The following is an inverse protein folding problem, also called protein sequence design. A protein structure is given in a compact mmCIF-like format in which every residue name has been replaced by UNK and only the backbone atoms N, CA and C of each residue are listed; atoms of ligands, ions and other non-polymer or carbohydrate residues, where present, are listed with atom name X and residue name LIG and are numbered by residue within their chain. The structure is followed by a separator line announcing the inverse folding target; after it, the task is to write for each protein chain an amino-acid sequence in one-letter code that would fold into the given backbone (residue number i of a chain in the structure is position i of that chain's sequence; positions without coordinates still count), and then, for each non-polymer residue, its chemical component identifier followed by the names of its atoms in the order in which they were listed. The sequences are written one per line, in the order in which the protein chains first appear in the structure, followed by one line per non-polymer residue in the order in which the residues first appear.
data_IF_373902008202
#
_entry.id   IF_373902008202
#
_cell.length_a   1.000
_cell.length_b   1.000
_cell.length_c   1.000
_cell.angle_alpha   90.00
_cell.angle_beta   90.00
_cell.angle_gamma   90.00
#
_symmetry.space_group_name_H-M   'P 1'
#
loop_
_entity.id
_entity.type
_entity.pdbx_description
1 polymer ?
#
# COMPACT_ATOMS: atom_id res chain seq x y z
N UNK A 1 -47.57 37.52 5.59
CA UNK A 1 -48.03 37.66 3.78
C UNK A 1 -46.13 37.98 3.63
N UNK A 2 -45.12 37.51 4.40
CA UNK A 2 -43.55 38.05 4.33
C UNK A 2 -42.59 37.06 4.94
N UNK A 3 -42.96 35.88 4.15
CA UNK A 3 -41.97 34.52 4.19
C UNK A 3 -42.03 33.26 2.98
N UNK A 4 -42.45 34.04 2.11
CA UNK A 4 -41.76 33.58 0.52
C UNK A 4 -40.57 33.56 0.17
N UNK A 5 -39.94 35.26 0.57
CA UNK A 5 -38.58 35.23 -0.35
C UNK A 5 -37.56 35.12 0.18
N UNK A 6 -37.97 34.21 1.10
CA UNK A 6 -36.26 33.44 1.75
C UNK A 6 -35.56 32.36 0.78
N UNK A 7 -36.51 31.12 0.37
CA UNK A 7 -36.70 29.90 -0.50
C UNK A 7 -35.89 30.09 -1.71
N UNK A 8 -36.20 31.09 -2.48
CA UNK A 8 -36.20 31.35 -3.61
C UNK A 8 -34.38 31.82 -3.90
N UNK A 9 -33.82 32.68 -3.01
CA UNK A 9 -32.50 32.31 -2.97
C UNK A 9 -31.39 31.00 -2.51
N UNK A 10 -32.15 30.22 -2.29
CA UNK A 10 -31.86 28.64 -2.45
C UNK A 10 -31.83 27.88 -3.09
N UNK A 11 -32.58 27.95 -4.02
CA UNK A 11 -32.53 26.62 -5.32
C UNK A 11 -31.91 27.51 -6.39
N UNK A 12 -31.25 28.84 -6.71
CA UNK A 12 -30.84 29.40 -7.23
C UNK A 12 -29.13 29.19 -6.92
N UNK A 13 -28.61 28.36 -6.32
CA UNK A 13 -27.79 28.55 -6.00
C UNK A 13 -26.84 26.73 -5.93
N UNK A 14 -28.23 26.20 -6.35
CA UNK A 14 -27.97 24.68 -6.72
C UNK A 14 -28.13 24.56 -8.01
N UNK A 15 -27.38 25.11 -8.85
CA UNK A 15 -26.71 25.00 -10.47
C UNK A 15 -25.54 23.59 -10.39
N UNK A 16 -26.02 22.60 -10.74
CA UNK A 16 -24.97 21.94 -11.10
C UNK A 16 -23.48 22.38 -10.97
N UNK A 17 -22.57 21.78 -10.25
CA UNK A 17 -21.31 22.43 -11.14
C UNK A 17 -20.65 21.62 -12.34
N UNK A 18 -20.08 22.63 -13.32
CA UNK A 18 -19.70 22.02 -14.50
C UNK A 18 -18.77 21.25 -14.64
N UNK A 19 -18.37 20.07 -14.92
CA UNK A 19 -16.70 19.49 -15.37
C UNK A 19 -15.86 20.50 -15.38
N UNK A 20 -15.59 21.43 -15.85
CA UNK A 20 -15.19 22.41 -16.08
C UNK A 20 -14.43 23.62 -14.64
N UNK A 21 -15.40 23.72 -14.07
CA UNK A 21 -15.79 24.38 -12.53
C UNK A 21 -15.08 23.25 -11.24
N UNK A 22 -15.72 22.02 -11.38
CA UNK A 22 -14.76 21.11 -11.20
C UNK A 22 -13.06 21.37 -11.28
N UNK A 23 -12.88 20.91 -12.51
CA UNK A 23 -11.22 21.17 -13.00
C UNK A 23 -10.26 22.37 -12.11
N UNK A 24 -11.62 23.63 -12.32
CA UNK A 24 -10.73 24.86 -11.90
C UNK A 24 -11.01 24.81 -10.40
N UNK A 25 -11.32 24.16 -9.72
CA UNK A 25 -11.34 24.06 -8.29
C UNK A 25 -10.38 23.46 -8.02
N UNK A 26 -10.59 22.08 -8.63
CA UNK A 26 -9.11 20.83 -7.76
C UNK A 26 -7.49 21.88 -8.76
N UNK A 27 -7.54 22.53 -9.65
CA UNK A 27 -6.29 23.50 -10.08
C UNK A 27 -6.00 24.37 -9.11
N UNK A 28 -7.25 24.88 -8.90
CA UNK A 28 -6.47 26.17 -7.52
C UNK A 28 -6.21 25.65 -6.11
N UNK A 29 -6.75 24.35 -5.56
CA UNK A 29 -6.37 23.47 -4.23
C UNK A 29 -4.95 23.21 -4.72
N UNK A 30 -4.56 22.57 -5.44
CA UNK A 30 -3.01 21.71 -5.87
C UNK A 30 -2.30 23.36 -5.96
N UNK A 31 -2.89 24.16 -6.67
CA UNK A 31 -1.60 25.66 -6.77
C UNK A 31 -1.32 25.98 -5.03
N UNK A 32 -2.71 26.30 -4.21
CA UNK A 32 -2.59 26.61 -3.53
C UNK A 32 -1.22 25.93 -2.42
N UNK A 33 -1.51 24.34 -2.48
CA UNK A 33 -0.58 23.15 -1.80
C UNK A 33 0.77 23.49 -2.37
N UNK A 34 0.94 23.83 -3.89
CA UNK A 34 2.32 23.72 -4.13
C UNK A 34 2.92 24.81 -3.83
N UNK A 35 2.40 26.20 -3.72
CA UNK A 35 2.39 27.06 -2.71
C UNK A 35 3.38 27.45 -1.48
N UNK A 36 2.38 26.75 -0.59
CA UNK A 36 2.83 25.96 0.73
C UNK A 36 3.82 25.23 0.54
N UNK A 37 4.19 24.56 -0.20
CA UNK A 37 5.70 23.63 -0.02
C UNK A 37 6.66 24.25 -0.89
N UNK A 38 6.63 24.87 -1.73
CA UNK A 38 7.27 26.21 -2.01
C UNK A 38 8.13 26.76 -0.37
N UNK A 39 6.91 27.35 0.02
CA UNK A 39 7.29 28.37 1.11
C UNK A 39 8.13 27.40 2.15
N UNK A 40 7.75 26.07 2.49
CA UNK A 40 8.51 24.94 3.35
C UNK A 40 9.94 24.31 2.61
N UNK A 41 10.24 24.56 1.63
CA UNK A 41 11.48 23.73 0.72
C UNK A 41 12.47 24.45 1.56
N UNK A 42 13.16 23.79 2.39
CA UNK A 42 14.81 23.79 2.84
C UNK A 42 15.80 23.88 1.75
N UNK A 43 15.50 23.40 0.84
CA UNK A 43 16.40 23.05 -0.11
C UNK A 43 16.76 23.74 -1.81
N UNK A 44 17.45 24.08 -2.31
CA UNK A 44 16.88 24.86 -3.58
C UNK A 44 16.29 24.02 -4.53
N UNK A 45 17.11 22.35 -4.59
CA UNK A 45 17.13 21.53 -5.77
C UNK A 45 15.28 21.76 -5.52
N UNK A 46 14.51 21.38 -4.34
CA UNK A 46 12.92 21.01 -3.92
C UNK A 46 12.31 22.88 -4.75
N UNK A 47 13.04 24.07 -3.88
CA UNK A 47 12.07 24.80 -3.85
C UNK A 47 11.88 25.52 -5.80
N UNK A 48 13.13 25.06 -6.80
CA UNK A 48 12.96 25.09 -8.34
C UNK A 48 11.73 24.03 -9.11
N UNK A 49 11.68 22.67 -7.85
CA UNK A 49 10.72 21.73 -8.82
C UNK A 49 9.30 22.70 -8.25
N UNK A 50 9.17 22.93 -7.10
CA UNK A 50 7.64 23.91 -6.31
C UNK A 50 7.52 25.24 -7.72
N UNK A 51 8.57 25.66 -7.89
CA UNK A 51 8.50 27.08 -8.52
C UNK A 51 7.75 26.51 -10.09
N UNK A 52 8.61 25.68 -10.77
CA UNK A 52 8.41 24.87 -12.16
C UNK A 52 6.92 24.70 -11.97
N UNK A 53 6.51 23.43 -10.98
CA UNK A 53 5.00 23.47 -11.12
C UNK A 53 4.04 24.44 -10.75
N UNK A 54 4.60 25.34 -10.06
CA UNK A 54 3.30 26.35 -9.35
C UNK A 54 3.32 27.23 -11.28
N UNK A 55 4.08 27.11 -11.51
CA UNK A 55 4.07 27.94 -13.43
C UNK A 55 3.34 27.37 -14.31
N UNK A 56 3.23 25.62 -14.04
CA UNK A 56 2.42 25.09 -14.77
C UNK A 56 1.13 25.01 -14.82
N UNK A 57 1.33 24.90 -13.23
CA UNK A 57 -0.78 25.35 -12.93
C UNK A 57 -1.64 26.35 -12.90
N UNK A 58 -0.66 27.11 -13.28
CA UNK A 58 -0.68 28.89 -13.54
C UNK A 58 -1.27 29.21 -14.89
N UNK A 59 -0.27 28.01 -16.09
CA UNK A 59 -0.66 27.98 -17.16
C UNK A 59 -1.64 27.17 -17.68
N UNK A 60 -2.28 26.12 -17.05
CA UNK A 60 -3.59 25.41 -17.03
C UNK A 60 -4.66 26.25 -16.78
N UNK A 61 -4.76 26.68 -15.40
CA UNK A 61 -5.67 27.39 -14.83
C UNK A 61 -5.87 28.85 -15.68
N UNK A 62 -4.97 29.73 -17.07
CA UNK A 62 -5.27 30.42 -17.56
C UNK A 62 -6.04 29.48 -19.02
N UNK A 63 -5.50 28.58 -19.19
CA UNK A 63 -6.55 27.76 -20.21
C UNK A 63 -7.62 27.56 -20.50
N UNK A 64 -8.46 27.07 -19.13
CA UNK A 64 -9.35 27.31 -18.80
C UNK A 64 -10.15 28.22 -18.10
N UNK A 65 -9.49 29.41 -18.32
CA UNK A 65 -10.63 30.86 -18.45
C UNK A 65 -11.04 30.96 -19.63
N UNK A 66 -10.31 30.12 -20.53
CA UNK A 66 -11.14 30.68 -22.59
C UNK A 66 -10.50 31.52 -22.76
N UNK A 67 -9.26 32.72 -22.23
CA UNK A 67 -8.90 33.57 -22.63
C UNK A 67 -7.32 33.12 -23.38
N UNK A 68 -7.38 31.81 -23.93
CA UNK A 68 -6.49 31.11 -24.74
C UNK A 68 -7.19 31.46 -26.29
N UNK A 69 -7.48 32.75 -26.46
CA UNK A 69 -7.00 32.93 -27.90
C UNK A 69 -4.97 32.86 -28.53
N UNK A 70 -4.89 31.54 -29.22
CA UNK A 70 -3.80 31.06 -29.71
C UNK A 70 -2.62 32.21 -30.04
N UNK A 71 -1.96 32.98 -28.86
CA UNK A 71 -0.66 33.38 -29.10
C UNK A 71 0.05 32.13 -29.33
N UNK A 72 0.64 32.37 -30.82
CA UNK A 72 1.45 31.15 -31.46
C UNK A 72 2.78 31.60 -30.86
N UNK A 73 3.24 30.73 -29.41
CA UNK A 73 4.51 30.39 -28.84
C UNK A 73 5.27 29.53 -29.65
N UNK A 74 6.51 30.20 -30.09
CA UNK A 74 7.33 29.89 -30.54
C UNK A 74 8.16 27.95 -30.38
N UNK A 75 7.59 27.49 -30.88
CA UNK A 75 8.04 25.38 -30.56
C UNK A 75 9.44 25.42 -30.88
N UNK A 76 10.83 26.27 -30.61
CA UNK A 76 11.66 26.28 -30.57
C UNK A 76 12.47 25.99 -29.35
N UNK A 77 13.27 24.92 -29.38
CA UNK A 77 14.01 24.03 -27.74
C UNK A 77 14.96 25.20 -27.45
N UNK A 78 15.17 26.38 -28.61
CA UNK A 78 16.74 26.77 -27.98
C UNK A 78 16.09 28.25 -27.31
N UNK A 79 14.59 28.59 -27.18
CA UNK A 79 14.73 30.09 -27.02
C UNK A 79 14.16 30.26 -25.21
N UNK A 80 14.26 29.16 -24.43
CA UNK A 80 13.95 29.27 -22.92
C UNK A 80 14.66 30.43 -22.58
N UNK A 81 16.13 30.77 -22.73
CA UNK A 81 16.61 31.79 -22.12
C UNK A 81 16.60 33.37 -22.29
N UNK A 82 15.50 33.99 -23.35
CA UNK A 82 15.14 35.03 -23.01
C UNK A 82 13.30 35.34 -22.20
N UNK A 83 12.85 34.09 -21.90
CA UNK A 83 11.81 34.59 -21.52
C UNK A 83 11.80 34.61 -19.78
N UNK A 84 13.04 33.69 -19.48
CA UNK A 84 13.38 33.39 -18.27
C UNK A 84 14.16 34.31 -17.42
N UNK A 85 14.80 35.55 -18.16
CA UNK A 85 15.16 36.92 -18.00
C UNK A 85 13.99 38.16 -17.80
N UNK A 86 13.03 37.77 -18.53
CA UNK A 86 11.85 38.76 -17.85
C UNK A 86 11.05 38.52 -16.43
N UNK A 87 11.14 37.29 -16.23
CA UNK A 87 10.61 36.47 -14.99
C UNK A 87 11.92 36.37 -13.44
N UNK A 88 13.01 36.67 -13.96
CA UNK A 88 13.71 37.12 -12.93
C UNK A 88 13.61 38.28 -12.50
N UNK A 89 13.05 39.43 -12.94
CA UNK A 89 12.23 40.59 -12.29
C UNK A 89 10.97 40.13 -11.33
N UNK A 90 10.32 39.37 -11.61
CA UNK A 90 9.47 39.29 -10.98
C UNK A 90 9.68 38.40 -9.97
N UNK A 91 10.60 37.09 -10.09
CA UNK A 91 11.26 36.00 -9.18
C UNK A 91 11.97 37.18 -8.08
N UNK A 92 12.76 38.06 -8.62
CA UNK A 92 13.73 39.13 -7.37
C UNK A 92 13.20 39.78 -6.38
N UNK A 93 11.56 40.91 -6.95
CA UNK A 93 10.67 41.16 -6.44
C UNK A 93 10.35 40.31 -5.31
N UNK A 94 10.21 38.89 -5.86
CA UNK A 94 9.56 38.02 -4.79
C UNK A 94 10.71 37.57 -3.36
N UNK A 95 11.99 37.22 -3.97
CA UNK A 95 12.60 37.07 -2.94
C UNK A 95 13.09 38.27 -2.19
N UNK A 96 13.02 39.45 -2.67
CA UNK A 96 13.20 40.19 -1.75
C UNK A 96 12.05 40.55 -0.71
N UNK A 97 10.72 40.12 -1.31
CA UNK A 97 9.83 40.36 -0.32
C UNK A 97 9.58 39.33 0.87
N UNK A 98 10.54 38.30 0.29
CA UNK A 98 10.70 37.10 1.58
C UNK A 98 12.05 37.13 2.56
N UNK A 99 12.51 37.96 2.22
CA UNK A 99 13.98 38.04 3.00
C UNK A 99 15.22 37.11 2.77
N UNK A 100 15.07 36.51 1.66
CA UNK A 100 16.14 35.48 0.82
C UNK A 100 17.15 36.24 0.74
N UNK A 101 18.75 36.01 1.26
CA UNK A 101 19.78 36.16 0.50
C UNK A 101 20.87 35.08 0.99
N UNK A 102 21.02 34.44 -0.65
CA UNK A 102 21.50 33.34 -0.94
C UNK A 102 23.17 33.76 -0.76
N UNK A 103 23.51 32.54 -0.05
CA UNK A 103 25.08 32.29 0.29
C UNK A 103 25.80 32.11 -1.09
N UNK A 104 27.20 32.93 -0.67
CA UNK A 104 28.35 32.31 -1.59
C UNK A 104 28.75 30.94 -1.54
N UNK A 105 28.52 30.38 -2.52
CA UNK A 105 29.59 29.23 -1.83
C UNK A 105 30.97 29.27 -2.79
N UNK A 106 32.12 29.66 -2.42
CA UNK A 106 33.66 29.39 -2.30
C UNK A 106 34.02 27.80 -2.55
N UNK A 107 34.54 27.66 -3.80
CA UNK A 107 35.15 26.79 -4.26
C UNK A 107 36.69 26.42 -3.65
N UNK A 108 36.95 25.32 -3.32
CA UNK A 108 38.35 24.32 -3.71
C UNK A 108 38.38 23.33 -2.84
N UNK A 109 38.26 22.28 -3.28
CA UNK A 109 39.13 21.04 -2.43
C UNK A 109 40.29 20.31 -3.40
N UNK A 110 41.32 20.74 -3.33
CA UNK A 110 42.29 19.68 -3.67
C UNK A 110 42.21 18.59 -3.21
N UNK A 111 42.31 17.70 -4.02
CA UNK A 111 42.90 16.25 -3.55
C UNK A 111 44.24 16.00 -3.71
N UNK A 112 45.23 16.55 -2.32
CA UNK A 112 46.01 15.92 -1.96
C UNK A 112 46.14 14.53 -1.44
N UNK A 113 46.61 13.42 -2.14
CA UNK A 113 47.54 11.92 -2.01
C UNK A 113 48.84 12.31 -1.75
N UNK A 114 49.15 11.60 -0.35
CA UNK A 114 50.67 11.87 0.24
C UNK A 114 50.74 10.27 0.97
N UNK A 115 51.49 9.56 0.68
CA UNK A 115 52.24 7.99 1.20
C UNK A 115 52.50 8.28 2.83
N UNK A 116 51.65 7.28 3.49
CA UNK A 116 52.79 7.50 4.83
C UNK A 116 53.53 6.18 5.02
N UNK A 117 54.63 6.16 5.21
CA UNK A 117 55.38 5.05 6.08
C UNK A 117 55.52 5.34 7.48
N UNK A 118 55.29 3.70 7.72
CA UNK A 118 55.21 3.27 9.31
C UNK A 118 56.44 3.31 9.97
N UNK A 119 57.00 3.69 10.97
CA UNK A 119 57.57 2.89 11.64
C UNK A 119 57.11 2.15 12.87
N UNK A 120 57.22 1.09 13.56
CA UNK A 120 57.30 0.64 14.78
C UNK A 120 57.22 1.24 16.36
N UNK A 121 57.03 1.07 16.99
CA UNK A 121 57.21 0.64 18.61
C UNK A 121 56.82 -0.18 18.96
N UNK A 122 57.51 -0.55 20.17
CA UNK A 122 57.51 -1.79 20.56
C UNK A 122 56.27 -1.38 21.94
N UNK A 123 56.14 -2.60 23.16
CA UNK A 123 54.98 -2.19 23.67
C UNK A 123 55.42 -1.87 25.34
N UNK A 124 54.10 -0.81 25.97
CA UNK A 124 54.18 -0.74 27.10
C UNK A 124 53.25 -1.08 27.41
N UNK A 125 53.02 -1.59 29.05
CA UNK A 125 51.63 -1.44 29.31
C UNK A 125 51.11 -0.94 30.43
N UNK A 126 49.62 -0.38 30.36
CA UNK A 126 49.08 0.46 31.04
C UNK A 126 47.21 0.00 30.80
N UNK A 127 47.14 -0.91 31.92
CA UNK A 127 45.78 -0.44 32.64
C UNK A 127 44.79 -0.28 32.32
N UNK A 128 44.25 -0.79 32.90
CA UNK A 128 42.63 -1.16 33.03
C UNK A 128 41.62 0.15 32.94
N UNK A 129 40.98 0.40 31.85
CA UNK A 129 40.13 1.34 32.27
C UNK A 129 38.68 0.83 31.31
N UNK A 130 38.03 -0.26 31.73
CA UNK A 130 37.09 -0.45 31.36
C UNK A 130 35.64 0.88 31.47
N UNK A 131 35.74 1.35 30.09
CA UNK A 131 34.91 2.49 29.95
C UNK A 131 33.99 1.58 29.16
N UNK A 132 32.58 1.17 30.76
CA UNK A 132 31.31 0.95 30.38
C UNK A 132 30.75 1.57 28.98
N UNK A 133 30.54 1.03 27.93
CA UNK A 133 29.70 1.87 27.14
C UNK A 133 28.43 1.69 27.38
N UNK A 134 27.50 2.65 28.31
CA UNK A 134 26.26 2.52 28.16
C UNK A 134 25.65 2.34 26.96
N UNK A 135 24.78 1.42 27.10
CA UNK A 135 24.22 1.19 25.39
C UNK A 135 22.91 2.74 25.41
N UNK A 136 23.43 3.30 24.00
CA UNK A 136 22.16 4.32 23.73
C UNK A 136 20.89 3.89 23.70
N UNK A 137 20.30 3.83 24.62
CA UNK A 137 18.68 3.46 24.55
C UNK A 137 18.01 4.46 24.25
N UNK A 138 17.71 3.65 22.43
CA UNK A 138 16.58 4.41 22.13
C UNK A 138 15.34 5.05 22.21
N UNK A 139 15.04 6.03 22.83
CA UNK A 139 13.93 6.30 23.62
C UNK A 139 12.97 6.99 22.64
N UNK A 140 11.91 5.26 23.35
CA UNK A 140 10.98 5.69 22.43
C UNK A 140 9.89 6.51 22.57
N UNK A 141 9.47 7.04 21.46
CA UNK A 141 8.24 8.46 21.86
C UNK A 141 7.82 8.13 22.78
N UNK A 142 7.66 9.59 23.21
CA UNK A 142 6.24 9.18 24.61
C UNK A 142 4.82 9.97 24.13
N UNK A 143 3.65 9.35 24.15
CA UNK A 143 2.41 10.27 23.82
C UNK A 143 1.71 10.21 24.79
N UNK A 144 0.80 11.28 25.22
CA UNK A 144 -0.31 11.25 26.00
C UNK A 144 -1.25 10.98 25.26
N UNK A 145 -2.38 10.04 25.88
CA UNK A 145 -3.52 9.29 25.45
C UNK A 145 -4.71 9.84 25.87
N UNK A 146 -5.78 10.16 26.08
CA UNK A 146 -6.64 10.19 26.73
C UNK A 146 -7.36 8.89 26.80
N UNK A 147 -7.96 8.10 27.90
CA UNK A 147 -9.17 7.02 28.23
C UNK A 147 -10.47 7.51 28.14
N UNK A 148 -10.64 6.53 27.13
CA UNK A 148 -12.23 6.95 26.58
C UNK A 148 -13.27 6.34 27.75
N UNK A 149 -12.65 5.19 29.03
CA UNK A 149 -13.96 4.53 29.87
C UNK A 149 -12.82 4.65 30.98
N UNK A 150 -13.16 4.39 31.94
CA UNK A 150 -12.69 3.62 33.30
C UNK A 150 -11.74 2.60 32.97
N UNK A 151 -10.38 2.32 32.91
CA UNK A 151 -9.71 1.33 32.24
C UNK A 151 -9.03 0.20 33.81
N UNK A 152 -8.72 -0.79 33.73
CA UNK A 152 -8.03 -1.23 34.21
C UNK A 152 -6.99 -0.94 33.95
N UNK A 153 -5.61 -1.36 34.93
CA UNK A 153 -4.22 -1.65 34.78
C UNK A 153 -3.74 -2.56 34.22
N UNK A 154 -3.15 -2.31 33.38
CA UNK A 154 -2.60 -3.43 32.39
C UNK A 154 -3.51 -3.23 31.36
N UNK A 155 -4.37 -3.01 31.21
CA UNK A 155 -5.70 -2.97 29.70
C UNK A 155 -4.67 -2.15 28.35
N UNK A 156 -4.58 -3.09 27.27
CA UNK A 156 -4.49 -2.56 26.34
C UNK A 156 -5.39 -2.39 24.75
N UNK A 157 -5.09 -1.31 25.13
CA UNK A 157 -6.70 -0.81 23.49
C UNK A 157 -5.41 -0.10 22.61
N UNK A 158 -6.26 0.03 21.01
CA UNK A 158 -5.93 0.63 19.90
C UNK A 158 -6.27 2.45 20.21
N UNK A 159 -4.63 2.91 20.27
CA UNK A 159 -5.01 4.14 19.78
C UNK A 159 -4.88 5.32 18.75
N UNK A 160 -5.17 6.33 18.07
CA UNK A 160 -4.95 6.84 16.96
C UNK A 160 -4.26 8.22 17.12
N UNK A 161 -2.99 8.22 16.70
CA UNK A 161 -1.80 9.63 17.08
C UNK A 161 -2.28 10.25 15.68
N UNK A 162 -2.26 11.18 14.96
CA UNK A 162 -1.82 11.80 13.49
C UNK A 162 -1.95 10.57 12.42
N UNK A 163 -2.87 10.02 12.57
CA UNK A 163 -2.61 8.91 11.33
C UNK A 163 -2.41 7.23 11.84
N UNK A 164 -1.62 7.57 12.65
CA UNK A 164 -0.61 6.45 12.95
C UNK A 164 -1.53 5.82 14.55
N UNK A 165 -1.54 4.11 14.38
CA UNK A 165 -2.22 3.85 15.10
C UNK A 165 -1.49 2.81 16.45
N UNK A 166 -1.52 2.79 17.44
CA UNK A 166 -0.30 2.35 18.14
C UNK A 166 -1.02 1.51 19.60
N UNK A 167 -0.59 0.57 20.72
CA UNK A 167 -1.34 0.16 21.37
C UNK A 167 -1.06 0.74 22.08
N UNK A 168 -1.82 1.21 23.28
CA UNK A 168 -1.70 2.22 24.44
C UNK A 168 -1.80 1.24 25.84
N UNK A 169 -0.95 0.70 26.23
CA UNK A 169 -1.21 0.02 27.66
C UNK A 169 -1.22 0.89 28.76
N UNK A 170 -2.72 0.51 29.63
CA UNK A 170 -2.65 1.64 31.07
C UNK A 170 -1.64 0.99 31.63
N UNK A 171 -1.78 2.34 32.31
CA UNK A 171 -0.74 1.80 34.11
C UNK A 171 -1.39 1.17 34.58
N UNK A 172 -0.68 0.44 35.93
CA UNK A 172 -0.59 -0.48 36.69
C UNK A 172 -2.12 0.23 37.63
N UNK A 173 -2.12 1.17 38.08
CA UNK A 173 -3.05 2.07 38.92
C UNK A 173 -4.72 1.67 38.07
N UNK A 174 -4.84 1.83 36.82
CA UNK A 174 -5.74 2.02 35.73
C UNK A 174 -5.74 3.81 35.70
N UNK A 175 -6.84 3.90 34.90
CA UNK A 175 -6.89 5.33 34.37
C UNK A 175 -8.45 5.19 34.45
N UNK A 176 -8.89 6.46 34.77
CA UNK A 176 -10.47 6.59 34.50
C UNK A 176 -10.82 7.60 33.52
N UNK A 177 -11.65 7.53 33.17
CA UNK A 177 -12.38 8.39 31.97
C UNK A 177 -12.42 9.58 31.40
N UNK A 178 -11.71 9.92 30.54
CA UNK A 178 -11.20 11.54 29.96
C UNK A 178 -9.73 11.64 30.95
N UNK A 179 -9.56 11.09 31.81
CA UNK A 179 -8.12 11.32 32.02
C UNK A 179 -6.62 10.87 31.05
N UNK A 180 -6.01 11.73 30.84
CA UNK A 180 -4.82 11.51 29.99
C UNK A 180 -3.75 10.15 30.88
N UNK A 181 -2.84 9.61 30.57
CA UNK A 181 -1.74 9.15 30.88
C UNK A 181 -0.52 9.03 29.97
N UNK A 182 0.24 8.82 30.47
CA UNK A 182 1.18 8.46 29.29
C UNK A 182 1.65 6.87 28.87
N UNK A 183 1.68 6.93 27.35
CA UNK A 183 2.24 5.66 27.02
C UNK A 183 3.30 5.72 25.93
N UNK A 184 4.21 4.75 26.37
CA UNK A 184 5.36 4.87 25.05
C UNK A 184 4.71 4.45 23.84
N UNK A 185 4.90 4.87 22.39
CA UNK A 185 3.77 4.75 21.62
C UNK A 185 4.73 3.61 20.95
N UNK A 186 4.10 1.97 21.41
CA UNK A 186 4.76 1.40 20.28
C UNK A 186 3.78 1.21 19.06
N UNK A 187 4.11 1.68 18.07
CA UNK A 187 3.56 1.49 16.92
C UNK A 187 2.91 -0.37 16.37
N UNK A 188 1.35 -0.08 16.81
CA UNK A 188 0.80 -1.35 16.43
C UNK A 188 0.72 -1.27 14.91
N UNK A 189 2.00 -1.29 14.12
CA UNK A 189 1.73 -2.03 12.63
C UNK A 189 1.21 -2.97 12.84
N UNK A 190 -0.55 -2.92 12.51
CA UNK A 190 -1.91 -3.97 12.34
C UNK A 190 -1.62 -5.13 11.51
N UNK A 191 -0.51 -5.04 11.13
CA UNK A 191 0.53 -6.16 10.69
C UNK A 191 1.72 -6.82 11.84
N UNK A 192 1.99 -7.94 12.28
CA UNK A 192 2.75 -8.23 13.57
C UNK A 192 4.37 -8.55 12.05
N UNK A 193 4.48 -7.59 11.04
CA UNK A 193 5.31 -7.41 10.27
C UNK A 193 6.43 -6.83 10.69
N UNK A 194 7.71 -7.46 11.45
CA UNK A 194 8.72 -7.37 12.08
C UNK A 194 9.66 -6.14 11.08
N UNK A 195 9.99 -5.14 11.62
CA UNK A 195 10.56 -4.10 10.89
C UNK A 195 11.98 -4.38 11.06
N UNK A 196 13.04 -4.10 10.01
CA UNK A 196 14.20 -4.07 10.15
C UNK A 196 14.83 -5.73 9.66
N UNK A 197 14.23 -6.83 9.32
CA UNK A 197 14.12 -8.47 8.88
C UNK A 197 13.06 -9.17 8.49
N UNK A 198 13.32 -9.95 7.32
CA UNK A 198 12.46 -10.83 7.11
C UNK A 198 11.95 -11.74 8.33
N UNK A 199 10.81 -11.92 8.12
CA UNK A 199 10.48 -13.19 9.18
C UNK A 199 10.58 -14.43 9.03
N UNK A 200 10.88 -14.40 8.23
CA UNK A 200 11.04 -15.82 7.69
C UNK A 200 12.50 -16.05 6.72
N UNK A 201 13.50 -16.72 6.37
CA UNK A 201 14.29 -17.18 5.60
C UNK A 201 13.69 -17.84 4.22
N UNK A 202 13.88 -17.87 2.97
CA UNK A 202 13.75 -18.31 1.73
C UNK A 202 14.11 -19.45 2.13
N UNK A 203 14.86 -19.94 3.04
CA UNK A 203 14.70 -21.69 2.98
C UNK A 203 13.98 -22.08 4.06
N UNK A 204 13.39 -21.31 4.57
CA UNK A 204 12.31 -21.45 5.51
C UNK A 204 10.68 -21.97 5.11
N UNK A 205 10.90 -22.48 3.69
CA UNK A 205 9.55 -22.63 2.71
C UNK A 205 8.30 -23.79 3.45
N UNK A 206 9.14 -24.44 4.35
CA UNK A 206 8.60 -25.47 4.98
C UNK A 206 8.04 -25.32 6.90
N UNK A 207 8.33 -24.36 7.31
CA UNK A 207 8.11 -23.66 8.77
C UNK A 207 6.83 -24.41 9.07
N UNK A 208 6.23 -24.22 7.99
CA UNK A 208 4.28 -24.25 8.79
C UNK A 208 3.70 -25.51 7.90
N UNK A 209 5.27 -26.31 7.12
CA UNK A 209 4.64 -27.45 6.81
C UNK A 209 4.93 -27.35 4.91
N UNK A 210 4.69 -28.52 4.25
CA UNK A 210 4.51 -28.55 2.60
C UNK A 210 3.79 -28.29 2.58
N UNK A 211 2.23 -28.44 3.16
CA UNK A 211 0.57 -28.16 2.45
C UNK A 211 0.54 -26.87 2.82
N UNK A 212 1.29 -25.88 3.83
CA UNK A 212 1.17 -24.63 3.56
C UNK A 212 0.34 -23.95 2.46
N UNK A 213 -0.80 -23.05 2.40
CA UNK A 213 -1.80 -22.62 1.51
C UNK A 213 -0.80 -21.62 0.63
N UNK A 214 -0.08 -20.59 1.32
CA UNK A 214 0.64 -20.07 0.75
C UNK A 214 1.93 -19.87 -0.40
N UNK A 215 2.71 -21.65 0.28
CA UNK A 215 3.91 -21.79 -0.04
C UNK A 215 2.96 -22.73 -1.23
N UNK A 216 2.37 -23.55 -1.47
CA UNK A 216 1.56 -24.18 -2.75
C UNK A 216 1.08 -23.55 -3.78
N UNK A 217 0.29 -22.45 -3.30
CA UNK A 217 -0.36 -21.36 -4.13
C UNK A 217 0.92 -20.03 -4.74
N UNK A 218 2.10 -20.55 -4.04
CA UNK A 218 2.98 -19.02 -4.84
C UNK A 218 3.92 -20.38 -5.66
N UNK A 219 3.78 -21.81 -5.60
CA UNK A 219 4.52 -22.41 -6.63
C UNK A 219 3.86 -23.05 -7.75
N UNK A 220 2.17 -23.00 -7.59
CA UNK A 220 1.43 -23.58 -8.46
C UNK A 220 0.94 -22.38 -9.36
N UNK A 221 0.35 -21.12 -8.29
CA UNK A 221 -0.14 -20.23 -9.59
C UNK A 221 0.09 -18.55 -8.77
N UNK A 222 1.80 -18.71 -8.99
CA UNK A 222 2.26 -17.40 -8.44
C UNK A 222 2.14 -16.18 -8.29
N UNK A 223 1.27 -15.67 -9.53
CA UNK A 223 0.94 -14.41 -9.56
C UNK A 223 -0.40 -14.12 -8.68
N UNK A 224 -1.21 -15.45 -8.16
CA UNK A 224 -2.55 -15.02 -8.07
C UNK A 224 -1.71 -14.96 -6.05
N UNK A 225 -1.02 -15.60 -5.82
CA UNK A 225 -0.45 -15.61 -4.41
C UNK A 225 0.69 -14.22 -4.19
N UNK A 226 1.01 -13.59 -5.32
CA UNK A 226 1.71 -12.58 -5.96
C UNK A 226 0.54 -11.43 -5.49
N UNK A 227 -0.92 -11.68 -6.16
CA UNK A 227 -1.83 -10.57 -5.67
C UNK A 227 -2.14 -10.41 -4.48
N UNK A 228 -2.21 -11.15 -3.72
CA UNK A 228 -2.78 -11.27 -2.44
C UNK A 228 -1.87 -10.62 -1.30
N UNK A 229 -0.39 -10.36 -1.71
CA UNK A 229 0.69 -10.08 -1.62
C UNK A 229 0.50 -8.60 -1.31
N UNK A 230 0.44 -7.83 -3.20
CA UNK A 230 0.39 -6.89 -3.42
C UNK A 230 -0.70 -6.24 -3.06
N UNK A 231 -1.94 -6.50 -2.67
CA UNK A 231 -3.23 -6.40 -1.91
C UNK A 231 -3.42 -5.83 -0.82
N UNK A 232 -2.93 -6.83 0.17
CA UNK A 232 -2.65 -6.49 1.22
C UNK A 232 -1.33 -4.96 1.82
N UNK A 233 -0.23 -4.93 1.22
CA UNK A 233 0.83 -4.20 0.70
C UNK A 233 -0.20 -2.43 0.00
N UNK A 234 -0.97 -2.81 -0.31
CA UNK A 234 -1.75 -1.58 -0.85
C UNK A 234 -0.24 -1.12 -2.50
N UNK A 235 -0.44 -2.57 -3.52
CA UNK A 235 0.12 -2.10 -4.29
C UNK A 235 -1.06 -2.45 -5.68
N UNK A 236 -0.61 -1.58 -6.86
CA UNK A 236 -1.01 -2.07 -7.81
C UNK A 236 -0.27 -3.69 -8.52
N UNK A 237 -0.92 -4.02 -9.48
CA UNK A 237 -0.68 -4.75 -10.19
C UNK A 237 0.67 -5.35 -10.87
N UNK A 238 1.67 -4.02 -10.90
CA UNK A 238 3.05 -3.42 -11.69
C UNK A 238 3.81 -3.42 -10.34
N UNK A 239 3.19 -3.36 -8.81
CA UNK A 239 4.10 -3.36 -7.78
C UNK A 239 4.70 -2.06 -7.01
N UNK A 240 3.53 -1.07 -7.59
CA UNK A 240 3.56 0.69 -7.06
C UNK A 240 2.52 0.85 -6.52
N UNK A 241 3.00 1.93 -5.31
CA UNK A 241 1.93 2.39 -4.64
C UNK A 241 0.40 2.25 -5.55
N UNK A 242 -0.70 1.83 -4.64
CA UNK A 242 -1.98 2.02 -5.86
C UNK A 242 -2.22 3.43 -5.28
N UNK A 243 -3.24 4.35 -6.20
CA UNK A 243 -3.56 5.63 -5.72
C UNK A 243 -4.59 5.11 -4.89
N UNK A 244 -4.57 6.27 -3.65
CA UNK A 244 -5.87 5.69 -2.53
C UNK A 244 -7.38 5.67 -2.99
N UNK A 245 -7.61 6.35 -4.04
CA UNK A 245 -8.56 6.58 -4.90
C UNK A 245 -9.63 5.13 -5.57
N UNK A 246 -8.45 4.29 -5.83
CA UNK A 246 -8.88 2.93 -6.74
C UNK A 246 -9.51 2.10 -5.26
N UNK A 247 -10.70 1.98 -5.51
CA UNK A 247 -11.58 0.78 -5.04
C UNK A 247 -10.97 -0.20 -5.61
N UNK A 248 -10.68 -0.89 -3.76
CA UNK A 248 -9.69 -2.16 -3.59
C UNK A 248 -10.86 -3.46 -3.97
N UNK A 249 -11.74 -3.61 -4.14
CA UNK A 249 -12.97 -4.39 -4.70
C UNK A 249 -13.02 -4.21 -6.43
N UNK A 250 -13.01 -5.30 -6.85
CA UNK A 250 -13.81 -5.71 -8.72
C UNK A 250 -12.79 -5.98 -9.11
N UNK A 251 -12.71 -5.63 -10.32
CA UNK A 251 -12.20 -6.19 -11.54
C UNK A 251 -10.78 -5.49 -11.54
N UNK A 252 -10.64 -4.46 -11.11
CA UNK A 252 -9.65 -3.22 -11.31
C UNK A 252 -8.65 -3.66 -9.83
N UNK A 253 -9.63 -4.50 -8.97
CA UNK A 253 -8.73 -5.00 -7.79
C UNK A 253 -7.03 -5.54 -8.24
N UNK A 254 -5.91 -5.48 -7.47
CA UNK A 254 -4.87 -6.56 -7.97
C UNK A 254 -5.40 -7.94 -8.24
N UNK A 255 -6.11 -8.60 -7.30
CA UNK A 255 -6.58 -10.11 -7.79
C UNK A 255 -7.46 -9.65 -9.12
N UNK A 256 -8.10 -8.90 -9.17
CA UNK A 256 -8.88 -9.19 -10.65
C UNK A 256 -8.30 -8.64 -11.96
N UNK A 257 -7.06 -8.36 -12.38
CA UNK A 257 -6.42 -7.85 -12.77
C UNK A 257 -5.31 -8.83 -12.83
N UNK A 258 -4.78 -9.66 -12.11
CA UNK A 258 -4.07 -11.07 -11.28
C UNK A 258 -4.87 -11.90 -12.44
N UNK A 259 -6.23 -12.13 -12.27
CA UNK A 259 -7.11 -12.82 -12.65
C UNK A 259 -7.42 -13.43 -14.20
N UNK A 260 -7.92 -11.89 -14.48
CA UNK A 260 -7.99 -11.74 -15.98
C UNK A 260 -6.76 -11.53 -16.73
N UNK A 261 -5.38 -11.39 -16.34
CA UNK A 261 -4.09 -12.01 -17.17
C UNK A 261 -3.73 -12.77 -16.89
N UNK A 262 -3.88 -13.92 -16.20
CA UNK A 262 -4.37 -15.33 -16.06
C UNK A 262 -5.67 -15.94 -16.85
N UNK A 263 -6.42 -15.00 -17.02
CA UNK A 263 -6.86 -15.77 -17.78
C UNK A 263 -7.03 -15.87 -19.49
N UNK A 264 -6.44 -14.29 -19.29
CA UNK A 264 -5.77 -14.06 -20.64
C UNK A 264 -4.99 -15.05 -22.06
N UNK A 265 -3.42 -15.28 -20.67
CA UNK A 265 -2.46 -15.99 -20.78
C UNK A 265 -3.58 -17.60 -21.24
N UNK A 266 -3.85 -18.28 -20.61
CA UNK A 266 -4.92 -19.54 -20.40
C UNK A 266 -5.53 -19.41 -22.04
N UNK A 267 -6.45 -18.51 -21.89
CA UNK A 267 -6.98 -17.95 -23.51
C UNK A 267 -5.91 -18.34 -24.66
N UNK A 268 -4.94 -17.52 -24.63
CA UNK A 268 -3.49 -17.85 -25.83
C UNK A 268 -3.02 -19.08 -25.97
N UNK A 269 -2.70 -20.00 -24.68
CA UNK A 269 -2.22 -21.62 -25.07
C UNK A 269 -2.99 -21.84 -25.45
N UNK A 270 -4.67 -22.03 -24.95
CA UNK A 270 -5.50 -23.10 -25.26
C UNK A 270 -6.10 -22.35 -26.81
N UNK A 271 -5.52 -21.71 -27.63
CA UNK A 271 -5.65 -21.02 -28.66
C UNK A 271 -4.29 -21.46 -29.51
N UNK A 272 -3.34 -21.44 -28.91
CA UNK A 272 -2.67 -21.97 -29.78
C UNK A 272 -2.28 -23.65 -30.01
N UNK A 273 -2.64 -23.97 -28.81
CA UNK A 273 -2.86 -25.41 -28.59
C UNK A 273 -3.94 -26.30 -29.90
N UNK A 274 -5.49 -25.57 -29.56
CA UNK A 274 -6.22 -25.61 -30.55
C UNK A 274 -5.96 -25.78 -32.26
N UNK A 275 -5.24 -24.30 -32.37
CA UNK A 275 -4.34 -24.76 -33.85
C UNK A 275 -3.43 -25.38 -34.02
N UNK A 276 -2.68 -26.51 -33.36
CA UNK A 276 -1.91 -27.39 -33.54
C UNK A 276 -2.59 -28.65 -33.62
N UNK A 277 -3.55 -28.81 -33.19
CA UNK A 277 -4.79 -30.10 -33.28
C UNK A 277 -5.18 -30.06 -34.09
N UNK A 278 -5.37 -28.29 -35.21
CA UNK A 278 -6.07 -28.60 -36.29
C UNK A 278 -4.98 -28.59 -37.58
N UNK A 279 -3.87 -28.31 -37.31
CA UNK A 279 -2.74 -28.49 -37.92
C UNK A 279 -2.09 -30.44 -38.50
N UNK A 280 -2.22 -30.59 -37.41
CA UNK A 280 -1.95 -31.86 -37.13
C UNK A 280 -3.09 -32.80 -37.96
N UNK A 281 -4.42 -32.27 -37.36
CA UNK A 281 -5.77 -32.86 -38.17
C UNK A 281 -5.68 -33.01 -39.60
N UNK A 282 -5.29 -31.54 -40.18
CA UNK A 282 -4.94 -31.32 -41.98
C UNK A 282 -3.61 -32.22 -42.09
N UNK A 283 -2.96 -33.09 -41.45
CA UNK A 283 -1.64 -33.03 -41.89
C UNK A 283 -0.94 -32.43 -42.64
N UNK A 284 -0.88 -30.90 -41.59
CA UNK A 284 0.47 -29.69 -42.41
C UNK A 284 1.22 -29.93 -41.31
N UNK A 285 2.20 -30.01 -41.60
CA UNK A 285 3.92 -29.59 -41.09
C UNK A 285 3.47 -28.85 -39.48
N UNK A 286 4.25 -29.25 -38.30
CA UNK A 286 4.34 -27.91 -37.89
C UNK A 286 5.37 -27.31 -38.13
N UNK A 287 5.10 -25.71 -38.13
CA UNK A 287 6.29 -24.83 -38.09
C UNK A 287 7.24 -23.99 -36.94
N UNK A 288 8.43 -24.09 -37.47
CA UNK A 288 8.98 -23.44 -36.18
C UNK A 288 8.67 -22.55 -35.29
N UNK A 289 7.38 -21.61 -36.29
CA UNK A 289 6.48 -20.28 -35.88
C UNK A 289 5.84 -20.63 -34.71
N UNK A 290 5.55 -21.93 -34.85
CA UNK A 290 4.07 -22.70 -33.91
C UNK A 290 5.01 -22.97 -32.70
N UNK A 291 5.58 -23.38 -32.40
CA UNK A 291 6.83 -23.65 -30.99
C UNK A 291 7.43 -21.99 -30.95
N UNK A 292 7.69 -21.29 -31.55
CA UNK A 292 8.19 -19.74 -31.00
C UNK A 292 6.92 -19.58 -30.79
N UNK A 293 5.54 -19.57 -30.74
CA UNK A 293 4.48 -18.63 -30.57
C UNK A 293 4.41 -18.98 -28.68
N UNK A 294 4.41 -20.21 -28.88
CA UNK A 294 4.29 -21.01 -27.09
C UNK A 294 5.74 -20.22 -25.96
N UNK A 295 6.58 -20.51 -27.10
CA UNK A 295 7.67 -19.95 -26.06
C UNK A 295 7.53 -18.35 -25.45
N UNK A 296 7.26 -18.03 -26.47
CA UNK A 296 6.87 -16.12 -26.39
C UNK A 296 5.93 -16.33 -25.74
N UNK A 297 4.65 -16.31 -25.95
CA UNK A 297 3.82 -16.49 -24.77
C UNK A 297 4.10 -16.87 -23.16
N UNK A 298 4.80 -17.90 -23.18
CA UNK A 298 4.64 -18.33 -21.57
C UNK A 298 6.18 -17.66 -21.57
N UNK A 299 7.42 -17.04 -22.20
CA UNK A 299 8.64 -16.66 -21.60
C UNK A 299 8.22 -15.07 -21.24
N UNK A 300 7.07 -14.03 -21.85
CA UNK A 300 6.54 -13.03 -21.36
C UNK A 300 5.39 -13.27 -20.51
N UNK A 301 5.07 -14.29 -19.94
CA UNK A 301 4.44 -14.51 -19.25
C UNK A 301 5.00 -14.19 -17.77
N UNK A 302 5.97 -15.25 -17.77
CA UNK A 302 7.34 -15.99 -16.59
C UNK A 302 8.05 -14.60 -16.50
N UNK A 303 8.75 -13.74 -17.75
CA UNK A 303 9.29 -11.91 -17.30
C UNK A 303 7.98 -10.95 -16.99
N UNK A 304 6.93 -10.96 -16.81
CA UNK A 304 5.79 -10.29 -16.35
C UNK A 304 5.80 -10.60 -14.64
N UNK A 305 6.01 -11.74 -14.48
CA UNK A 305 5.91 -12.67 -13.20
C UNK A 305 6.83 -11.91 -12.14
N UNK A 306 8.17 -12.30 -12.98
CA UNK A 306 9.39 -12.35 -12.15
C UNK A 306 10.03 -10.61 -11.92
N UNK A 307 9.15 -9.42 -13.18
CA UNK A 307 9.13 -8.10 -12.89
C UNK A 307 8.28 -7.82 -11.46
N UNK A 308 7.13 -7.98 -11.76
CA UNK A 308 6.62 -7.68 -10.47
C UNK A 308 6.40 -8.41 -9.65
N UNK A 309 7.38 -8.85 -9.17
CA UNK A 309 8.08 -10.01 -7.94
C UNK A 309 9.22 -8.97 -7.47
N UNK A 310 9.81 -8.88 -7.99
CA UNK A 310 10.89 -7.93 -7.83
C UNK A 310 10.38 -6.52 -7.39
N UNK A 311 9.56 -5.86 -7.95
CA UNK A 311 8.88 -4.73 -7.54
C UNK A 311 8.42 -4.60 -6.20
N UNK A 312 7.63 -5.79 -5.73
CA UNK A 312 6.74 -6.32 -4.96
C UNK A 312 7.60 -6.26 -3.68
N UNK A 313 8.38 -7.18 -3.96
CA UNK A 313 9.50 -6.91 -3.22
C UNK A 313 10.57 -5.82 -2.21
N UNK A 314 10.95 -5.16 -3.64
CA UNK A 314 11.24 -4.02 -3.57
C UNK A 314 10.60 -2.94 -2.59
N UNK A 315 9.43 -2.79 -2.78
CA UNK A 315 8.60 -2.21 -2.12
C UNK A 315 8.16 -2.54 -0.61
N UNK A 316 8.63 -4.10 -0.10
CA UNK A 316 8.36 -4.30 0.95
C UNK A 316 9.37 -3.91 2.31
N UNK A 317 10.42 -4.23 1.20
CA UNK A 317 11.90 -4.03 1.67
C UNK A 317 12.02 -2.63 2.19
N UNK A 318 11.56 -1.30 1.31
CA UNK A 318 11.97 0.24 1.65
C UNK A 318 10.76 0.72 2.95
N UNK A 319 9.34 -0.41 2.72
CA UNK A 319 8.58 -0.37 3.67
C UNK A 319 8.22 -0.42 4.90
N UNK A 320 9.31 -1.35 5.33
CA UNK A 320 9.57 -2.31 6.22
C UNK A 320 11.17 -1.83 7.16
N UNK A 321 11.71 -1.37 6.57
CA UNK A 321 12.84 -0.75 6.37
C UNK A 321 14.10 -2.41 6.45
N UNK A 322 13.83 -3.15 5.21
CA UNK A 322 14.44 -4.29 5.72
C UNK A 322 16.07 -4.00 5.21
N UNK A 323 17.08 -4.16 5.88
CA UNK A 323 18.36 -4.00 5.38
C UNK A 323 18.89 -5.21 4.54
N UNK A 324 19.41 -4.48 3.25
CA UNK A 324 19.71 -5.11 2.07
C UNK A 324 20.68 -5.93 2.76
N UNK A 325 20.64 -7.79 3.03
CA UNK A 325 21.31 -8.57 2.76
C UNK A 325 23.09 -8.44 2.94
N UNK A 326 23.95 -9.10 3.16
CA UNK A 326 25.36 -9.35 3.17
C UNK A 326 25.77 -9.48 1.55
N UNK A 327 25.22 -9.61 0.87
CA UNK A 327 25.27 -9.53 -0.79
C UNK A 327 25.05 -8.09 -1.48
N UNK A 328 24.22 -7.38 -0.82
CA UNK A 328 23.25 -6.08 -1.43
C UNK A 328 22.68 -5.90 -2.21
N UNK A 329 21.62 -4.85 -2.86
CA UNK A 329 20.52 -4.97 -3.35
C UNK A 329 20.08 -5.80 -4.59
N UNK A 330 21.60 -5.48 -5.45
CA UNK A 330 21.39 -6.53 -6.38
C UNK A 330 21.52 -7.70 -6.47
N UNK A 331 22.09 -8.87 -5.60
CA UNK A 331 22.11 -10.26 -5.09
C UNK A 331 20.51 -10.58 -4.34
N UNK A 332 19.89 -9.70 -3.93
CA UNK A 332 18.74 -10.05 -3.63
C UNK A 332 17.74 -9.85 -4.83
N UNK A 333 17.63 -8.56 -5.00
CA UNK A 333 17.16 -9.04 -6.89
C UNK A 333 17.12 -10.01 -7.85
N UNK A 334 18.35 -10.77 -8.01
CA UNK A 334 18.53 -12.20 -8.96
C UNK A 334 18.09 -12.77 -8.08
N UNK A 335 17.97 -13.52 -6.58
CA UNK A 335 17.86 -14.06 -6.12
C UNK A 335 15.58 -13.94 -6.13
N UNK A 336 15.17 -12.81 -6.53
CA UNK A 336 13.88 -12.72 -6.18
C UNK A 336 13.64 -13.25 -7.63
N UNK A 337 14.22 -13.10 -8.97
CA UNK A 337 14.10 -13.22 -9.74
C UNK A 337 14.05 -14.82 -10.20
N UNK A 338 15.41 -15.35 -9.69
CA UNK A 338 15.77 -16.81 -9.79
C UNK A 338 14.50 -17.71 -9.10
N UNK A 339 14.60 -17.01 -7.75
CA UNK A 339 13.34 -18.32 -6.73
C UNK A 339 11.83 -17.16 -6.63
N UNK A 340 11.05 -16.64 -7.71
CA UNK A 340 10.32 -16.10 -7.41
C UNK A 340 9.50 -16.71 -6.85
N UNK A 341 9.02 -17.78 -6.93
CA UNK A 341 7.91 -18.84 -6.00
C UNK A 341 8.48 -18.72 -4.63
N UNK A 342 9.58 -18.93 -4.28
CA UNK A 342 10.08 -18.87 -3.16
C UNK A 342 9.88 -17.54 -2.02
N UNK A 343 10.20 -16.33 -2.94
CA UNK A 343 10.70 -14.87 -2.99
C UNK A 343 8.94 -14.60 -2.23
N UNK A 344 7.77 -14.45 -3.24
CA UNK A 344 6.47 -14.46 -2.84
C UNK A 344 5.76 -15.08 -1.70
N UNK A 345 6.14 -16.21 -1.54
CA UNK A 345 6.02 -17.43 -0.44
C UNK A 345 6.38 -16.82 0.95
N UNK A 346 7.93 -16.38 0.67
CA UNK A 346 8.41 -15.03 1.94
C UNK A 346 7.84 -14.14 2.16
N UNK A 347 7.32 -13.09 1.25
CA UNK A 347 6.42 -11.84 1.23
C UNK A 347 5.20 -12.33 1.95
N UNK A 348 4.35 -13.16 1.44
CA UNK A 348 3.70 -13.29 1.68
C UNK A 348 3.32 -13.83 2.87
N UNK A 349 4.47 -14.49 4.56
CA UNK A 349 4.29 -14.57 5.49
C UNK A 349 5.11 -13.99 6.18
N UNK A 350 5.86 -12.69 5.50
CA UNK A 350 6.20 -11.56 6.50
C UNK A 350 5.03 -10.36 6.47
N UNK A 351 4.10 -10.58 5.40
CA UNK A 351 2.83 -9.19 5.55
C UNK A 351 1.60 -9.92 6.23
N UNK A 352 2.04 -11.58 6.57
CA UNK A 352 0.84 -12.41 7.77
C UNK A 352 1.37 -12.86 8.65
N UNK A 353 1.16 -12.89 10.14
CA UNK A 353 1.38 -13.53 10.90
C UNK A 353 0.56 -14.61 10.83
N UNK A 354 1.18 -16.01 10.48
CA UNK A 354 0.59 -17.68 10.35
C UNK A 354 0.61 -18.53 11.79
N UNK A 355 1.55 -17.42 12.70
CA UNK A 355 1.40 -18.08 14.32
C UNK A 355 -0.03 -17.71 15.01
N UNK A 356 -0.22 -16.43 14.97
CA UNK A 356 -1.87 -16.56 15.38
C UNK A 356 -3.20 -16.58 14.66
N UNK A 357 -2.96 -16.73 13.06
CA UNK A 357 -4.07 -17.33 12.16
C UNK A 357 -3.69 -18.39 11.21
N UNK A 358 -4.40 -19.33 11.69
CA UNK A 358 -4.46 -21.13 10.48
C UNK A 358 -4.55 -20.47 9.15
N UNK A 359 -3.42 -20.86 8.29
CA UNK A 359 -3.93 -21.13 6.66
C UNK A 359 -4.47 -21.63 6.26
N UNK A 360 -6.14 -20.67 5.94
CA UNK A 360 -6.76 -21.75 5.23
C UNK A 360 -6.89 -21.46 3.69
N UNK A 361 -7.16 -22.64 2.89
CA UNK A 361 -7.11 -22.64 1.48
C UNK A 361 -8.49 -21.61 1.02
N UNK A 362 -9.55 -22.06 1.38
CA UNK A 362 -10.87 -21.75 0.94
C UNK A 362 -11.80 -21.74 2.16
N UNK A 363 -12.01 -20.25 2.46
CA UNK A 363 -13.06 -20.00 3.45
C UNK A 363 -13.66 -19.53 2.68
N UNK A 364 -15.13 -20.64 2.49
CA UNK A 364 -15.90 -19.80 2.09
C UNK A 364 -17.19 -19.21 2.35
N UNK A 365 -16.48 -18.77 3.84
CA UNK A 365 -17.52 -17.69 4.43
C UNK A 365 -16.58 -16.47 4.36
N UNK A 366 -15.21 -16.48 4.28
CA UNK A 366 -14.67 -15.39 3.94
C UNK A 366 -13.95 -14.51 3.00
N UNK A 367 -14.38 -15.45 1.14
CA UNK A 367 -13.97 -14.93 -0.17
C UNK A 367 -15.51 -13.34 -0.10
N UNK A 368 -16.19 -13.37 0.61
CA UNK A 368 -17.06 -12.43 0.75
C UNK A 368 -17.05 -11.65 1.64
N UNK A 369 -16.18 -11.70 2.70
CA UNK A 369 -16.22 -11.01 4.05
C UNK A 369 -14.50 -10.22 3.75
N UNK A 370 -14.76 -9.16 3.23
CA UNK A 370 -13.75 -8.07 3.66
C UNK A 370 -13.63 -8.20 5.02
N UNK A 371 -12.71 -8.71 6.48
CA UNK A 371 -12.40 -8.44 7.78
C UNK A 371 -13.02 -7.07 7.94
N UNK A 372 -14.68 -6.78 8.57
CA UNK A 372 -14.76 -5.61 8.49
C UNK A 372 -14.77 -5.37 9.80
N UNK A 373 -13.64 -6.11 11.15
CA UNK A 373 -13.32 -5.91 12.00
C UNK A 373 -12.11 -4.68 11.62
N UNK A 374 -11.63 -4.41 11.10
CA UNK A 374 -11.44 -3.03 10.71
C UNK A 374 -13.09 -2.11 10.38
N UNK A 375 -13.19 -1.25 12.01
CA UNK A 375 -14.98 -1.02 12.07
C UNK A 375 -14.72 0.38 10.86
N UNK A 376 -15.99 0.95 11.10
CA UNK A 376 -16.37 1.83 9.95
C UNK A 376 -15.90 2.73 10.16
N UNK A 377 -16.57 3.68 8.65
CA UNK A 377 -16.99 4.83 8.55
C UNK A 377 -18.19 5.35 9.26
N UNK A 378 -18.28 5.57 10.88
CA UNK A 378 -19.04 6.45 11.92
C UNK A 378 -19.14 7.75 12.18
N UNK A 379 -19.35 8.71 11.34
CA UNK A 379 -20.06 9.74 11.25
C UNK A 379 -20.88 9.62 13.04
N UNK A 380 -21.14 9.96 13.80
CA UNK A 380 -22.07 10.11 14.95
C UNK A 380 -23.29 11.22 14.73
N UNK A 381 -23.81 11.35 13.86
CA UNK A 381 -24.88 12.14 13.51
C UNK A 381 -26.24 11.59 12.68
N UNK A 382 -27.21 11.46 13.34
CA UNK A 382 -28.61 11.10 12.56
C UNK A 382 -29.14 9.50 12.62
N UNK A 383 -30.22 9.82 13.73
CA UNK A 383 -32.06 9.38 13.83
C UNK A 383 -32.60 8.90 12.50
N UNK A 384 -32.49 7.41 11.90
CA UNK A 384 -34.19 7.41 11.82
C UNK A 384 -34.41 5.60 11.82
N UNK A 385 -35.18 5.33 12.54
CA UNK A 385 -35.97 4.11 12.52
C UNK A 385 -36.25 3.57 10.87
N UNK A 386 -36.14 2.43 10.48
CA UNK A 386 -37.26 1.75 9.75
C UNK A 386 -37.42 0.26 9.67
N UNK A 387 -38.23 -0.54 10.16
CA UNK A 387 -38.55 -1.95 10.60
C UNK A 387 -38.69 -3.12 9.84
N UNK A 388 -37.88 -4.19 10.07
CA UNK A 388 -38.59 -5.21 10.17
C UNK A 388 -39.11 -5.65 8.29
N UNK A 389 -38.53 -7.08 7.96
CA UNK A 389 -38.96 -8.07 7.56
C UNK A 389 -38.15 -8.96 7.11
N UNK A 390 -38.33 -10.27 8.01
CA UNK A 390 -38.44 -12.12 7.66
C UNK A 390 -38.28 -12.42 6.35
N UNK A 391 -37.17 -13.28 5.75
CA UNK A 391 -37.72 -13.95 4.82
C UNK A 391 -36.33 -14.64 3.93
N UNK A 392 -36.13 -15.80 4.32
CA UNK A 392 -35.54 -17.33 3.61
C UNK A 392 -34.05 -17.52 4.25
N UNK A 393 -34.63 -19.31 4.78
CA UNK A 393 -33.38 -19.83 5.16
C UNK A 393 -32.91 -20.61 3.98
N UNK A 394 -31.84 -20.85 4.17
CA UNK A 394 -30.68 -22.12 3.45
C UNK A 394 -31.48 -22.93 3.11
N UNK A 395 -31.16 -23.92 1.72
CA UNK A 395 -31.58 -25.45 1.75
C UNK A 395 -30.18 -25.60 1.20
N UNK A 396 -29.34 -26.57 0.96
CA UNK A 396 -28.82 -26.99 0.45
C UNK A 396 -29.15 -29.13 0.72
N UNK A 397 -29.22 -29.47 -0.83
CA UNK A 397 -29.10 -30.79 -0.89
C UNK A 397 -29.89 -32.28 -1.31
N UNK A 398 -30.55 -32.58 -2.14
CA UNK A 398 -30.86 -33.70 -2.55
C UNK A 398 -31.37 -34.02 -3.94
N UNK A 399 -30.19 -34.29 -4.54
CA UNK A 399 -30.84 -35.18 -5.82
C UNK A 399 -29.61 -35.93 -6.51
N UNK A 400 -29.96 -37.52 -5.51
CA UNK A 400 -29.79 -38.93 -5.69
C UNK A 400 -29.31 -39.62 -5.48
N UNK A 401 -30.82 -40.89 -5.14
CA UNK A 401 -30.36 -42.05 -4.89
C UNK A 401 -30.19 -42.92 -4.28
N UNK A 402 -31.38 -42.97 -3.12
CA UNK A 402 -31.32 -44.81 -2.46
C UNK A 402 -32.99 -44.87 -2.23
N UNK A 403 -33.45 -46.11 -2.72
CA UNK A 403 -34.12 -46.69 -2.31
C UNK A 403 -34.73 -47.37 -1.08
N UNK A 404 -35.66 -47.07 -0.36
CA UNK A 404 -35.94 -48.16 0.37
C UNK A 404 -35.83 -48.23 2.28
N UNK A 405 -37.10 -48.35 2.79
CA UNK A 405 -37.67 -48.85 3.55
C UNK A 405 -37.08 -48.36 5.40
N UNK A 406 -38.14 -47.73 5.93
CA UNK A 406 -38.12 -48.43 7.64
C UNK A 406 -37.77 -47.28 8.32
N UNK A 407 -38.54 -45.99 9.16
CA UNK A 407 -39.47 -46.37 10.36
C UNK A 407 -39.29 -45.86 11.51
N UNK A 408 -39.26 -44.73 12.02
CA UNK A 408 -39.94 -44.26 13.39
C UNK A 408 -40.10 -42.72 13.28
N UNK A 409 -41.40 -42.25 13.67
CA UNK A 409 -42.26 -42.57 14.69
C UNK A 409 -41.70 -40.82 15.48
N UNK A 410 -42.19 -39.97 15.49
CA UNK A 410 -42.08 -38.54 16.31
C UNK A 410 -42.74 -39.00 17.55
N UNK A 411 -42.16 -38.19 18.88
CA UNK A 411 -42.60 -38.27 20.08
C UNK A 411 -41.88 -36.82 20.38
N UNK A 412 -43.30 -36.05 20.69
CA UNK A 412 -42.58 -34.38 21.30
C UNK A 412 -43.73 -34.44 22.62
N UNK A 413 -42.86 -34.60 23.75
CA UNK A 413 -43.93 -34.46 25.14
C UNK A 413 -42.84 -33.74 26.13
N UNK A 414 -42.79 -32.99 27.48
CA UNK A 414 -42.63 -32.07 27.83
C UNK A 414 -41.45 -31.35 28.70
N UNK A 415 -41.54 -30.10 28.71
CA UNK A 415 -42.63 -29.45 29.64
C UNK A 415 -41.84 -29.19 30.99
N UNK A 416 -40.95 -28.00 31.54
CA UNK A 416 -40.65 -27.25 32.87
C UNK A 416 -40.66 -27.91 33.86
N UNK A 417 -39.20 -27.77 34.90
CA UNK A 417 -39.73 -26.90 35.52
C UNK A 417 -38.41 -27.21 36.59
N UNK A 418 -38.00 -25.97 37.12
CA UNK A 418 -37.04 -25.57 38.75
C UNK A 418 -35.85 -26.26 39.54
N UNK A 419 -34.84 -24.92 39.41
CA UNK A 419 -34.69 -24.89 40.53
C UNK A 419 -34.37 -25.70 42.10
N UNK A 420 -33.20 -26.38 42.35
CA UNK A 420 -32.69 -25.70 43.59
C UNK A 420 -32.70 -27.13 44.81
N UNK A 421 -31.66 -26.79 45.76
CA UNK A 421 -30.81 -25.61 46.03
C UNK A 421 -29.12 -26.23 45.92
#
# INVERSE_FOLDING_TARGET
MQDRTLDREAVDKAKPLTPEDLAREQITTELKEARNLLAESVTPEAAEFWTNQVVDLQKKLRALDGNGAESSFPTNKNDYGSYFKSQEGILSNLWQTLGYAPSKQEKDIELTTSPVSSPVPSPVPSEDVSAEEKPEENEKPIVDVVAPADLPGGYQFEAELNGRRFIATVPVGGVQKGKTFYCYMEETNGTDALYGRWRDELTDIYKYGPKHPMTLVSIVCPLLALSKVMEKVGLDITGQKAPRTVSQTGLWSPRGMALSMLSLWAGLNVTILFGFELKLHAYLALSAADFCSIILVNLSMLAFTIYATVNTRNYIVQKFEIPAGKYGSLAETILSAVFFPLSIAQMGRHTVCYDSNEGVWCDPTRIFRQDSNEGPWCDPSGYLRHDIMEGASCDPTSILRQESTEGAICDPSRILKHEEP
#
